data_IF_147913856432
#
_entry.id   IF_147913856432
#
_cell.length_a   1.000
_cell.length_b   1.000
_cell.length_c   1.000
_cell.angle_alpha   90.00
_cell.angle_beta   90.00
_cell.angle_gamma   90.00
#
_symmetry.space_group_name_H-M   'P 1'
#
loop_
_entity.id
_entity.type
_entity.pdbx_description
1 polymer ?
#
# COMPACT_ATOMS: atom_id res chain seq x y z
N UNK A 1 -31.84 -38.34 -43.58
CA UNK A 1 -31.77 -37.22 -43.73
C UNK A 1 -31.56 -36.55 -42.37
N UNK A 2 -30.72 -36.51 -42.11
CA UNK A 2 -29.80 -35.73 -40.18
C UNK A 2 -28.25 -35.40 -40.44
N UNK A 3 -27.86 -35.24 -41.61
CA UNK A 3 -26.48 -35.24 -41.67
C UNK A 3 -25.88 -33.53 -41.56
N UNK A 4 -27.19 -32.82 -41.71
CA UNK A 4 -26.82 -31.13 -42.19
C UNK A 4 -27.07 -30.26 -40.85
N UNK A 5 -27.91 -31.27 -39.97
CA UNK A 5 -28.05 -30.44 -38.31
C UNK A 5 -26.73 -31.20 -37.31
N UNK A 6 -25.95 -31.79 -37.57
CA UNK A 6 -24.85 -32.43 -37.08
C UNK A 6 -23.42 -31.28 -37.62
N UNK A 7 -23.69 -30.57 -38.71
CA UNK A 7 -22.43 -29.91 -39.10
C UNK A 7 -22.49 -28.41 -38.83
N UNK A 8 -23.87 -28.40 -38.54
CA UNK A 8 -24.52 -26.97 -38.55
C UNK A 8 -23.80 -26.34 -36.41
N UNK A 9 -24.36 -27.66 -35.97
CA UNK A 9 -24.09 -27.67 -34.76
C UNK A 9 -22.72 -27.55 -34.28
N UNK A 10 -21.44 -28.52 -34.84
CA UNK A 10 -19.95 -28.53 -34.25
C UNK A 10 -19.67 -26.93 -35.44
N UNK A 11 -20.02 -26.67 -36.05
CA UNK A 11 -19.65 -25.16 -36.61
C UNK A 11 -19.59 -24.04 -35.51
N UNK A 12 -21.49 -24.17 -34.81
CA UNK A 12 -21.47 -23.19 -33.88
C UNK A 12 -20.43 -23.34 -32.57
N UNK A 13 -20.44 -24.43 -32.18
CA UNK A 13 -19.06 -24.67 -30.98
C UNK A 13 -17.96 -24.62 -31.02
N UNK A 14 -17.28 -24.35 -32.08
CA UNK A 14 -16.09 -24.18 -32.60
C UNK A 14 -15.92 -22.51 -32.91
N UNK A 15 -16.98 -22.54 -33.43
CA UNK A 15 -17.11 -20.47 -33.43
C UNK A 15 -17.01 -19.79 -32.10
N UNK A 16 -17.83 -20.72 -30.67
CA UNK A 16 -17.87 -20.58 -29.84
C UNK A 16 -17.02 -20.67 -28.88
N UNK A 17 -16.61 -21.38 -29.07
CA UNK A 17 -15.03 -21.72 -28.39
C UNK A 17 -13.79 -20.53 -29.33
N UNK A 18 -13.72 -20.24 -30.25
CA UNK A 18 -12.48 -19.40 -31.12
C UNK A 18 -13.26 -17.64 -30.25
N UNK A 19 -14.24 -17.85 -29.93
CA UNK A 19 -14.41 -16.24 -29.45
C UNK A 19 -14.29 -16.10 -28.11
N UNK A 20 -14.32 -17.34 -27.03
CA UNK A 20 -13.87 -17.36 -25.65
C UNK A 20 -12.23 -17.72 -26.19
N UNK A 21 -11.63 -18.24 -26.68
CA UNK A 21 -10.02 -18.19 -26.93
C UNK A 21 -9.97 -16.69 -27.17
N UNK A 22 -10.65 -15.86 -27.88
CA UNK A 22 -9.70 -14.35 -28.31
C UNK A 22 -10.42 -13.52 -27.15
N UNK A 23 -11.28 -13.58 -26.48
CA UNK A 23 -11.79 -13.17 -25.24
C UNK A 23 -10.58 -13.16 -24.08
N UNK A 24 -10.39 -14.26 -24.33
CA UNK A 24 -9.41 -15.06 -23.02
C UNK A 24 -7.70 -14.33 -23.52
N UNK A 25 -7.21 -14.48 -24.70
CA UNK A 25 -6.50 -13.88 -24.84
C UNK A 25 -6.01 -12.00 -24.67
N UNK A 26 -7.06 -11.87 -25.17
CA UNK A 26 -7.43 -10.27 -25.05
C UNK A 26 -7.26 -9.75 -23.42
N UNK A 27 -8.24 -10.49 -22.73
CA UNK A 27 -8.09 -9.82 -20.93
C UNK A 27 -6.13 -10.78 -20.65
N UNK A 28 -5.88 -11.58 -21.22
CA UNK A 28 -4.32 -11.89 -20.79
C UNK A 28 -4.01 -10.98 -21.20
N UNK A 29 -3.78 -10.85 -22.26
CA UNK A 29 -3.13 -9.30 -22.97
C UNK A 29 -2.86 -8.23 -22.31
N UNK A 30 -4.55 -7.57 -22.10
CA UNK A 30 -4.89 -6.14 -21.47
C UNK A 30 -4.29 -6.17 -19.79
N UNK A 31 -4.42 -7.95 -19.10
CA UNK A 31 -3.78 -7.95 -17.65
C UNK A 31 -2.39 -7.84 -17.74
N UNK A 32 -1.42 -8.74 -18.90
CA UNK A 32 -0.03 -8.35 -18.78
C UNK A 32 0.43 -6.91 -19.44
N UNK A 33 0.01 -6.15 -20.17
CA UNK A 33 -0.13 -4.64 -20.49
C UNK A 33 0.06 -3.90 -18.67
N UNK A 34 -1.12 -3.94 -18.29
CA UNK A 34 -1.60 -3.42 -16.89
C UNK A 34 0.01 -3.43 -16.18
N UNK A 35 0.19 -5.05 -16.20
CA UNK A 35 1.20 -5.79 -15.18
C UNK A 35 2.61 -4.88 -15.58
N UNK A 36 2.61 -4.75 -17.10
CA UNK A 36 4.23 -3.87 -17.25
C UNK A 36 4.27 -2.29 -17.02
N UNK A 37 2.76 -2.14 -16.99
CA UNK A 37 2.72 -0.73 -16.80
C UNK A 37 2.63 0.16 -15.40
N UNK A 38 2.56 -1.31 -14.34
CA UNK A 38 1.74 -1.19 -12.97
C UNK A 38 3.21 -0.07 -12.18
N UNK A 39 4.30 0.18 -12.53
CA UNK A 39 5.26 0.90 -12.12
C UNK A 39 5.25 2.53 -12.53
N UNK A 40 4.37 2.37 -13.48
CA UNK A 40 4.35 3.87 -14.11
C UNK A 40 2.74 4.17 -13.62
N UNK A 41 1.97 3.33 -13.58
CA UNK A 41 0.38 3.65 -13.18
C UNK A 41 0.50 3.89 -11.72
N UNK A 42 1.55 3.45 -10.70
CA UNK A 42 1.13 3.09 -9.55
C UNK A 42 1.36 4.98 -8.68
N UNK A 43 2.31 5.93 -9.26
CA UNK A 43 1.90 7.43 -8.61
C UNK A 43 0.87 8.02 -9.22
N UNK A 44 0.54 7.85 -10.74
CA UNK A 44 -0.72 8.30 -11.31
C UNK A 44 -1.75 7.96 -10.28
N UNK A 45 -2.31 6.71 -10.10
CA UNK A 45 -3.10 5.92 -8.70
C UNK A 45 -3.10 6.50 -7.42
N UNK A 46 -1.65 6.47 -6.68
CA UNK A 46 -1.48 7.22 -6.03
C UNK A 46 -1.93 8.89 -5.66
N UNK A 47 -1.71 9.32 -6.79
CA UNK A 47 -2.15 10.88 -6.39
C UNK A 47 -3.59 10.72 -6.70
N UNK A 48 -4.28 10.38 -7.72
CA UNK A 48 -5.56 9.89 -7.88
C UNK A 48 -6.06 10.18 -6.37
N UNK A 49 -5.60 9.06 -5.43
CA UNK A 49 -6.26 9.26 -3.97
C UNK A 49 -6.22 9.99 -3.36
N UNK A 50 -4.74 10.57 -3.67
CA UNK A 50 -4.09 12.30 -2.53
C UNK A 50 -5.15 12.87 -2.94
N UNK A 51 -5.39 13.68 -4.28
CA UNK A 51 -6.46 14.29 -4.86
C UNK A 51 -8.06 13.74 -4.02
N UNK A 52 -8.19 13.08 -4.37
CA UNK A 52 -9.80 12.73 -4.13
C UNK A 52 -9.81 12.70 -2.32
N UNK A 53 -8.81 12.44 -1.63
CA UNK A 53 -9.30 12.88 -0.43
C UNK A 53 -9.21 14.16 0.23
N UNK A 54 -8.23 14.59 -0.54
CA UNK A 54 -8.28 16.53 -0.32
C UNK A 54 -9.07 17.05 -1.21
N UNK A 55 -10.13 16.37 -1.67
CA UNK A 55 -11.00 17.30 -2.79
C UNK A 55 -12.26 17.80 -2.20
N UNK A 56 -12.64 17.52 -0.76
CA UNK A 56 -13.97 17.78 -0.02
C UNK A 56 -13.36 18.77 0.76
N UNK A 57 -11.97 19.42 1.23
CA UNK A 57 -11.21 20.20 2.11
C UNK A 57 -11.15 21.36 1.11
N UNK A 58 -10.73 21.09 -0.08
CA UNK A 58 -11.07 22.22 -1.54
C UNK A 58 -12.42 22.68 -1.38
N UNK A 59 -13.51 22.02 -1.49
CA UNK A 59 -14.65 22.34 -1.90
C UNK A 59 -15.34 23.19 -0.59
N UNK A 60 -14.78 22.33 0.48
CA UNK A 60 -15.06 23.50 1.64
C UNK A 60 -14.97 24.86 1.33
N UNK A 61 -13.47 25.18 1.35
CA UNK A 61 -12.71 26.52 1.71
C UNK A 61 -13.64 27.01 0.34
N UNK A 62 -13.54 26.53 -1.12
CA UNK A 62 -14.55 27.46 -1.69
C UNK A 62 -16.04 28.03 -1.43
N UNK A 63 -16.66 26.72 -0.61
CA UNK A 63 -17.82 27.15 -0.19
C UNK A 63 -18.08 28.53 0.81
N UNK A 64 -16.61 28.53 1.06
CA UNK A 64 -16.22 29.61 2.27
C UNK A 64 -15.54 31.33 1.44
N UNK A 65 -15.65 31.42 -0.02
CA UNK A 65 -15.55 32.23 -0.56
C UNK A 65 -13.71 32.27 -1.15
N UNK A 66 -13.44 31.34 -1.31
CA UNK A 66 -12.40 30.74 -1.50
C UNK A 66 -11.90 30.90 -2.87
N UNK A 67 -11.08 31.32 -3.76
CA UNK A 67 -11.22 31.28 -5.08
C UNK A 67 -10.21 29.09 -5.12
N UNK A 68 -10.81 28.38 -6.03
CA UNK A 68 -10.69 26.87 -6.50
C UNK A 68 -8.74 27.20 -6.00
N UNK A 69 -7.92 27.89 -6.77
CA UNK A 69 -6.58 28.30 -7.08
C UNK A 69 -5.61 28.25 -6.02
N UNK A 70 -6.12 28.75 -4.75
CA UNK A 70 -5.57 29.09 -3.56
C UNK A 70 -6.31 28.20 -2.50
N UNK A 71 -7.20 27.70 -3.07
CA UNK A 71 -8.29 26.38 -1.86
C UNK A 71 -6.86 25.42 -2.22
N UNK A 72 -7.16 24.88 -3.23
CA UNK A 72 -6.13 23.94 -4.15
C UNK A 72 -4.63 24.05 -3.37
N UNK A 73 -3.99 25.24 -3.49
CA UNK A 73 -2.68 25.86 -2.82
C UNK A 73 -2.34 25.40 -1.43
N UNK A 74 -3.86 26.24 -1.04
CA UNK A 74 -3.76 25.96 0.65
C UNK A 74 -3.67 24.33 1.11
N UNK A 75 -4.18 23.30 0.76
CA UNK A 75 -4.52 22.16 0.91
C UNK A 75 -3.77 21.15 0.37
N UNK A 76 -2.75 21.86 -0.66
CA UNK A 76 -1.61 21.10 -1.15
C UNK A 76 -0.84 21.00 -0.10
N UNK A 77 -0.21 22.41 0.37
CA UNK A 77 0.82 22.99 0.71
C UNK A 77 0.65 22.20 2.15
N UNK A 78 -0.65 21.99 3.12
CA UNK A 78 -1.30 21.44 4.25
C UNK A 78 -0.81 20.28 4.29
N UNK A 79 -1.21 19.22 2.72
CA UNK A 79 -0.88 17.83 2.82
C UNK A 79 0.87 17.56 2.36
N UNK A 80 1.24 18.33 1.97
CA UNK A 80 2.71 18.19 1.48
C UNK A 80 3.45 18.41 2.92
N UNK A 81 3.26 19.38 3.92
CA UNK A 81 4.02 19.84 5.22
C UNK A 81 3.59 18.35 6.51
N UNK A 82 2.08 18.13 5.73
CA UNK A 82 1.79 17.04 6.57
C UNK A 82 2.89 15.80 6.98
N UNK A 83 2.49 15.40 5.26
CA UNK A 83 3.89 14.22 4.93
C UNK A 83 5.28 14.47 5.32
N UNK A 84 5.71 15.92 5.43
CA UNK A 84 7.26 16.18 5.69
C UNK A 84 7.35 15.87 7.27
N UNK A 85 6.64 16.25 7.93
CA UNK A 85 6.22 16.37 9.39
C UNK A 85 6.25 14.67 9.81
N UNK A 86 5.54 14.05 9.23
CA UNK A 86 5.42 12.57 9.35
C UNK A 86 6.66 11.83 8.88
N UNK A 87 7.52 12.53 7.91
CA UNK A 87 8.38 11.35 7.70
C UNK A 87 9.54 11.80 8.51
N UNK A 88 9.86 13.12 8.87
CA UNK A 88 10.65 13.64 10.14
C UNK A 88 10.69 13.16 11.47
N UNK A 89 9.49 12.47 11.78
CA UNK A 89 9.34 12.21 13.28
C UNK A 89 9.23 10.80 12.71
N UNK A 90 8.35 9.79 11.98
CA UNK A 90 8.53 8.40 11.69
C UNK A 90 10.40 8.40 11.57
N UNK A 91 11.00 8.85 10.72
CA UNK A 91 12.42 8.14 10.03
C UNK A 91 12.92 7.73 11.46
N UNK A 92 12.96 8.79 12.44
CA UNK A 92 14.50 8.66 13.50
C UNK A 92 13.70 7.65 14.81
N UNK A 93 12.51 7.26 14.38
CA UNK A 93 11.69 6.66 15.93
C UNK A 93 11.91 5.32 15.16
N UNK A 94 11.77 5.06 13.99
CA UNK A 94 11.91 3.73 13.41
C UNK A 94 13.32 3.15 13.12
N UNK A 95 14.51 4.29 13.31
CA UNK A 95 15.71 3.71 12.96
C UNK A 95 16.25 3.60 14.44
N UNK A 96 15.48 3.94 15.44
CA UNK A 96 15.66 3.71 16.90
C UNK A 96 15.15 2.40 16.89
N UNK A 97 13.92 2.34 16.82
CA UNK A 97 13.51 0.66 17.05
C UNK A 97 13.75 -0.41 16.57
N UNK A 98 14.38 -0.11 15.39
CA UNK A 98 15.11 -1.36 14.74
C UNK A 98 16.76 -1.67 14.97
N UNK A 99 17.04 -0.26 15.60
CA UNK A 99 18.57 -0.40 16.56
C UNK A 99 18.16 -1.38 17.83
N UNK A 100 17.10 -0.47 18.39
CA UNK A 100 16.55 -1.60 19.82
C UNK A 100 16.55 -3.19 19.59
N UNK A 101 15.89 -3.40 18.74
CA UNK A 101 15.38 -4.51 18.05
C UNK A 101 16.89 -5.38 18.19
N UNK A 102 17.19 -4.78 17.06
CA UNK A 102 18.54 -5.62 16.52
C UNK A 102 19.65 -5.65 17.76
N UNK A 103 20.28 -4.86 18.63
CA UNK A 103 20.73 -5.24 20.25
C UNK A 103 20.00 -5.98 20.71
N UNK A 104 18.86 -6.40 20.74
CA UNK A 104 17.81 -7.00 22.30
C UNK A 104 17.39 -8.66 21.44
N UNK A 105 17.11 -8.85 20.48
CA UNK A 105 17.14 -9.65 19.88
C UNK A 105 18.28 -11.09 20.05
N UNK A 106 19.92 -10.89 20.02
CA UNK A 106 20.23 -11.66 20.64
C UNK A 106 20.13 -12.26 21.99
N UNK A 107 20.05 -11.16 22.74
CA UNK A 107 20.49 -11.09 24.42
C UNK A 107 18.72 -12.23 24.95
N UNK A 108 17.55 -11.62 23.63
CA UNK A 108 16.31 -12.60 24.37
C UNK A 108 16.89 -13.99 24.16
N UNK A 109 18.00 -14.25 22.96
CA UNK A 109 17.74 -15.58 22.22
C UNK A 109 18.62 -16.57 23.38
N UNK A 110 20.14 -15.36 23.90
CA UNK A 110 20.82 -16.30 24.55
C UNK A 110 19.72 -16.58 25.66
N UNK A 111 19.33 -15.89 25.93
CA UNK A 111 17.79 -16.07 27.31
C UNK A 111 17.28 -17.31 27.23
N UNK A 112 16.78 -17.51 26.49
CA UNK A 112 16.19 -18.70 25.43
C UNK A 112 16.89 -19.42 25.91
N UNK A 113 17.88 -19.83 25.35
CA UNK A 113 18.73 -21.06 24.86
C UNK A 113 19.29 -20.88 26.34
N UNK A 114 20.09 -20.39 27.15
CA UNK A 114 20.56 -20.67 28.71
C UNK A 114 19.58 -20.32 29.72
N UNK A 115 18.47 -20.33 29.62
CA UNK A 115 17.59 -20.33 30.76
C UNK A 115 16.17 -20.98 30.76
N UNK A 116 15.59 -20.59 29.49
CA UNK A 116 14.36 -20.76 29.24
C UNK A 116 13.95 -22.64 28.78
N UNK A 117 15.12 -22.66 28.06
CA UNK A 117 14.94 -23.84 27.65
C UNK A 117 15.40 -25.21 28.83
N UNK A 118 16.39 -25.08 29.74
CA UNK A 118 16.43 -25.95 30.85
C UNK A 118 15.43 -25.74 31.87
N UNK A 119 14.71 -24.48 31.88
CA UNK A 119 13.52 -24.40 32.73
C UNK A 119 12.03 -25.44 32.43
N UNK A 120 12.31 -25.33 31.34
CA UNK A 120 11.16 -26.07 30.46
C UNK A 120 11.50 -27.56 30.44
N UNK A 121 12.48 -27.62 30.06
CA UNK A 121 13.64 -29.04 30.41
C UNK A 121 12.97 -29.69 32.33
N UNK A 122 13.20 -29.01 32.62
CA UNK A 122 12.83 -29.14 34.56
C UNK A 122 11.42 -29.49 34.88
N UNK A 123 10.64 -28.89 33.96
CA UNK A 123 9.23 -29.14 34.20
C UNK A 123 8.08 -29.77 33.66
N UNK A 124 8.97 -30.30 32.60
CA UNK A 124 7.69 -31.02 31.38
C UNK A 124 9.06 -32.43 31.17
N UNK A 125 10.25 -32.88 31.79
CA UNK A 125 11.02 -33.96 31.49
C UNK A 125 11.10 -34.03 29.99
N UNK A 126 11.16 -33.49 28.95
CA UNK A 126 11.23 -33.11 27.70
C UNK A 126 12.88 -32.95 27.67
N UNK A 127 13.61 -34.09 27.31
CA UNK A 127 15.03 -33.99 26.93
C UNK A 127 15.19 -33.43 25.84
N UNK A 128 15.13 -31.64 25.39
CA UNK A 128 14.88 -31.02 24.39
C UNK A 128 16.40 -30.82 23.56
N UNK A 129 17.79 -30.81 25.09
CA UNK A 129 18.92 -30.73 24.25
C UNK A 129 19.59 -32.12 24.15
N UNK A 130 19.18 -33.13 24.13
CA UNK A 130 19.37 -34.19 22.84
C UNK A 130 18.76 -34.36 21.53
N UNK A 131 18.22 -33.29 21.05
CA UNK A 131 17.78 -33.08 19.72
C UNK A 131 18.17 -31.46 19.14
N UNK A 132 18.43 -30.82 19.97
CA UNK A 132 19.01 -29.67 19.83
C UNK A 132 20.37 -28.73 20.69
N UNK A 133 21.14 -29.21 20.03
CA UNK A 133 23.04 -28.35 20.66
C UNK A 133 22.63 -27.11 20.68
N UNK A 134 22.52 -26.34 22.28
CA UNK A 134 22.30 -25.21 22.55
C UNK A 134 23.26 -24.33 21.97
N UNK A 135 24.42 -24.73 22.14
CA UNK A 135 25.52 -23.82 21.47
C UNK A 135 25.33 -23.83 20.02
N UNK A 136 25.13 -24.39 19.09
CA UNK A 136 24.65 -24.82 17.39
C UNK A 136 23.64 -23.79 17.19
N UNK A 137 22.71 -23.89 18.08
CA UNK A 137 21.52 -22.73 17.72
C UNK A 137 21.96 -21.70 17.80
N UNK A 138 22.49 -21.35 18.71
CA UNK A 138 23.41 -19.96 19.52
C UNK A 138 23.87 -19.61 18.27
N UNK A 139 24.83 -20.08 17.61
CA UNK A 139 25.67 -19.97 16.62
C UNK A 139 24.86 -19.98 15.42
N UNK A 140 23.61 -21.05 14.90
CA UNK A 140 23.40 -20.46 13.50
C UNK A 140 22.49 -19.24 14.12
N UNK A 141 21.61 -19.27 14.87
CA UNK A 141 20.72 -17.93 15.11
C UNK A 141 21.65 -16.86 15.20
N UNK A 142 22.84 -16.74 15.74
CA UNK A 142 23.65 -15.38 15.54
C UNK A 142 24.04 -15.40 14.21
N UNK A 143 24.21 -16.28 13.50
CA UNK A 143 25.24 -16.41 12.36
C UNK A 143 24.25 -15.69 10.89
N UNK A 144 22.58 -16.12 11.50
CA UNK A 144 20.89 -15.58 11.02
C UNK A 144 21.10 -14.01 10.64
N UNK A 145 21.21 -14.03 11.81
CA UNK A 145 20.54 -12.37 12.69
C UNK A 145 21.99 -11.60 12.21
N UNK A 146 23.11 -11.97 12.12
CA UNK A 146 24.36 -10.97 11.32
C UNK A 146 23.54 -10.91 9.63
N UNK A 147 23.43 -11.20 9.25
CA UNK A 147 22.44 -11.45 7.96
C UNK A 147 21.46 -10.09 8.40
N UNK A 148 20.47 -10.53 9.12
CA UNK A 148 18.75 -9.73 8.79
C UNK A 148 19.08 -8.66 9.65
N UNK A 149 20.46 -8.35 10.08
CA UNK A 149 20.18 -7.07 10.92
C UNK A 149 21.34 -5.98 9.49
N UNK A 150 21.74 -6.92 8.79
CA UNK A 150 22.71 -6.53 7.67
C UNK A 150 21.69 -5.80 6.79
N UNK A 151 20.38 -6.82 6.73
CA UNK A 151 19.31 -6.29 5.67
C UNK A 151 18.65 -4.91 6.21
N UNK A 152 18.79 -4.79 7.90
CA UNK A 152 18.68 -3.58 8.12
C UNK A 152 19.63 -2.34 8.16
N UNK A 153 20.37 -2.54 7.85
CA UNK A 153 21.79 -1.49 7.79
C UNK A 153 21.39 -1.79 6.07
N UNK A 154 20.92 -2.23 5.42
CA UNK A 154 20.63 -2.38 3.90
C UNK A 154 19.69 -1.85 3.43
N UNK A 155 18.69 -1.56 4.42
CA UNK A 155 17.15 -0.80 4.19
C UNK A 155 17.93 0.50 4.42
N UNK A 156 18.55 0.99 5.20
CA UNK A 156 19.27 2.26 5.90
C UNK A 156 20.22 2.60 4.50
N UNK A 157 21.34 1.48 4.37
CA UNK A 157 21.81 1.57 3.09
C UNK A 157 21.41 2.04 2.00
N UNK A 158 20.31 1.78 1.26
CA UNK A 158 19.66 1.55 -0.23
C UNK A 158 19.07 3.38 0.07
N UNK A 159 18.99 3.48 1.13
CA UNK A 159 18.71 5.34 0.74
C UNK A 159 20.03 5.85 0.60
N UNK A 160 21.29 5.27 0.58
CA UNK A 160 22.79 5.74 0.54
C UNK A 160 23.26 5.56 -0.74
N UNK A 161 23.60 4.43 -1.05
CA UNK A 161 24.45 3.70 -2.20
C UNK A 161 24.10 3.39 -3.54
N UNK A 162 22.25 3.35 -3.62
CA UNK A 162 21.80 3.26 -5.39
C UNK A 162 21.72 4.53 -5.77
N UNK A 163 22.38 5.15 -6.60
CA UNK A 163 22.23 6.52 -7.58
C UNK A 163 21.01 6.21 -8.28
N UNK A 164 20.98 5.37 -9.04
CA UNK A 164 19.62 4.95 -9.87
C UNK A 164 18.27 4.22 -8.95
N UNK A 165 17.97 3.68 -7.69
CA UNK A 165 17.16 3.26 -6.85
C UNK A 165 17.02 5.08 -6.09
N UNK A 166 17.64 5.41 -6.11
CA UNK A 166 17.09 6.94 -5.28
C UNK A 166 16.87 8.18 -6.38
N UNK A 167 17.79 7.92 -7.63
CA UNK A 167 17.02 8.45 -8.75
C UNK A 167 15.10 7.97 -9.00
N UNK A 168 14.92 6.71 -9.28
CA UNK A 168 13.73 6.13 -9.08
C UNK A 168 12.35 6.44 -8.37
N UNK A 169 13.40 6.93 -6.45
CA UNK A 169 12.67 6.81 -5.37
C UNK A 169 12.41 8.72 -5.42
N UNK A 170 13.27 9.00 -5.95
CA UNK A 170 13.34 10.79 -5.58
C UNK A 170 11.79 11.00 -7.02
N UNK A 171 12.17 10.40 -8.08
CA UNK A 171 11.09 11.04 -9.13
C UNK A 171 9.62 10.46 -8.68
N UNK A 172 9.79 9.35 -8.10
CA UNK A 172 8.39 9.13 -7.07
C UNK A 172 7.58 10.19 -6.54
N UNK A 173 9.02 10.94 -5.11
CA UNK A 173 8.50 11.21 -4.56
C UNK A 173 7.92 13.23 -5.03
N UNK A 174 8.57 13.14 -6.21
CA UNK A 174 8.17 14.52 -6.71
C UNK A 174 7.11 14.20 -7.45
N UNK A 175 7.36 13.37 -8.28
CA UNK A 175 5.86 12.83 -9.12
C UNK A 175 4.62 12.77 -8.62
N UNK A 176 4.58 12.05 -7.55
CA UNK A 176 3.22 12.22 -6.78
C UNK A 176 2.28 13.07 -6.22
N UNK A 177 3.44 14.39 -5.29
CA UNK A 177 2.99 15.61 -5.27
C UNK A 177 2.33 16.16 -6.63
N UNK A 178 3.74 16.00 -7.77
CA UNK A 178 3.44 16.89 -8.68
C UNK A 178 2.00 16.45 -9.31
N UNK A 179 1.54 15.16 -9.61
CA UNK A 179 0.27 14.53 -10.12
C UNK A 179 -0.36 15.34 -9.10
N UNK A 180 -0.43 15.11 -7.76
CA UNK A 180 -1.61 15.21 -7.01
C UNK A 180 -2.14 16.73 -7.07
N UNK A 181 -1.58 17.72 -6.72
CA UNK A 181 -1.54 19.20 -7.10
C UNK A 181 -2.31 19.10 -8.36
N UNK A 182 -2.13 18.92 -9.56
CA UNK A 182 -2.79 18.67 -10.97
C UNK A 182 -4.22 18.36 -10.65
N UNK A 183 -4.44 17.00 -10.13
CA UNK A 183 -5.72 16.44 -10.33
C UNK A 183 -6.80 16.77 -9.27
N UNK A 184 -5.92 17.31 -8.10
CA UNK A 184 -6.82 18.52 -7.36
C UNK A 184 -7.06 19.47 -7.63
N UNK A 185 -6.53 20.26 -8.31
CA UNK A 185 -6.94 21.45 -9.24
C UNK A 185 -8.18 20.88 -10.49
N UNK A 186 -8.04 19.94 -10.63
CA UNK A 186 -8.68 19.85 -11.90
C UNK A 186 -9.76 18.34 -11.69
N UNK A 187 -9.55 18.34 -10.57
CA UNK A 187 -10.86 16.97 -10.53
C UNK A 187 -12.10 16.85 -10.45
N UNK A 188 -12.52 18.33 -10.45
CA UNK A 188 -14.33 18.01 -11.23
C UNK A 188 -14.39 18.19 -12.81
N UNK A 189 -13.32 18.57 -13.55
CA UNK A 189 -13.01 18.54 -14.73
C UNK A 189 -12.86 16.87 -15.37
N UNK A 190 -11.91 16.12 -14.47
CA UNK A 190 -11.98 14.44 -14.75
C UNK A 190 -12.66 13.88 -14.60
N UNK A 191 -13.74 14.13 -13.48
CA UNK A 191 -14.57 13.48 -13.53
C UNK A 191 -15.73 13.34 -14.35
N UNK A 192 -16.22 14.80 -15.00
CA UNK A 192 -17.21 15.17 -16.25
C UNK A 192 -16.06 14.43 -17.49
N UNK A 193 -15.22 14.32 -17.73
CA UNK A 193 -14.54 13.89 -18.42
C UNK A 193 -14.62 12.13 -18.64
N UNK A 194 -14.73 11.53 -17.43
CA UNK A 194 -14.57 10.18 -17.04
C UNK A 194 -16.27 10.07 -17.41
N UNK A 195 -17.21 10.53 -17.33
CA UNK A 195 -18.88 10.44 -17.22
C UNK A 195 -19.29 10.84 -18.13
N UNK A 196 -18.01 11.59 -19.17
CA UNK A 196 -18.65 11.25 -21.08
C UNK A 196 -18.35 9.75 -21.36
N UNK A 197 -17.41 9.30 -20.91
CA UNK A 197 -17.12 8.23 -21.82
C UNK A 197 -18.13 6.96 -21.51
N UNK A 198 -18.87 7.34 -20.52
CA UNK A 198 -20.12 6.32 -20.46
C UNK A 198 -21.16 6.32 -20.95
N UNK A 199 -21.77 4.95 -21.76
CA UNK A 199 -23.04 5.31 -22.83
C UNK A 199 -24.26 5.77 -22.61
N UNK A 200 -24.58 6.46 -23.00
CA UNK A 200 -25.78 7.49 -22.32
C UNK A 200 -26.84 6.60 -21.32
N UNK A 201 -27.09 5.12 -22.29
CA UNK A 201 -28.21 4.74 -21.83
C UNK A 201 -28.02 3.67 -20.20
N UNK A 202 -26.73 3.93 -19.89
CA UNK A 202 -26.03 3.93 -18.51
C UNK A 202 -25.26 4.89 -17.77
N UNK A 203 -25.38 6.18 -18.38
CA UNK A 203 -25.19 7.36 -17.04
C UNK A 203 -25.80 7.77 -16.14
N UNK A 204 -27.03 7.27 -15.92
CA UNK A 204 -27.79 7.31 -14.44
C UNK A 204 -27.40 6.06 -13.67
N UNK A 205 -27.15 5.11 -14.14
CA UNK A 205 -26.83 4.09 -13.23
C UNK A 205 -25.23 4.32 -12.52
N UNK A 206 -24.53 4.65 -13.40
CA UNK A 206 -23.05 5.25 -13.42
C UNK A 206 -23.09 5.97 -12.54
N UNK A 207 -23.75 7.20 -12.63
CA UNK A 207 -23.45 8.09 -11.66
C UNK A 207 -24.06 7.72 -10.09
N UNK A 208 -25.42 7.29 -10.32
CA UNK A 208 -25.96 6.76 -8.64
C UNK A 208 -24.33 5.83 -8.41
N UNK A 209 -24.19 4.58 -8.69
CA UNK A 209 -22.54 4.00 -8.30
C UNK A 209 -21.14 4.53 -8.31
N UNK A 210 -21.47 5.48 -8.76
CA UNK A 210 -19.80 6.41 -8.54
C UNK A 210 -20.81 7.48 -7.11
N UNK A 211 -21.54 7.82 -7.08
CA UNK A 211 -21.99 8.58 -6.18
C UNK A 211 -22.24 7.80 -4.59
N UNK A 212 -22.77 6.83 -4.63
CA UNK A 212 -22.54 5.65 -3.13
C UNK A 212 -21.24 5.28 -2.91
N UNK A 213 -20.32 4.91 -3.90
CA UNK A 213 -19.30 4.24 -4.05
C UNK A 213 -18.39 5.31 -3.01
N UNK A 214 -18.79 6.50 -3.30
CA UNK A 214 -17.79 7.90 -2.93
C UNK A 214 -17.90 8.09 -1.63
N UNK A 215 -19.85 8.21 -1.43
CA UNK A 215 -20.15 8.18 0.09
C UNK A 215 -19.47 7.22 0.74
N UNK A 216 -19.56 5.93 0.59
CA UNK A 216 -19.30 5.10 1.32
C UNK A 216 -18.04 4.36 1.61
N UNK A 217 -16.92 5.01 0.67
CA UNK A 217 -15.33 4.93 0.87
C UNK A 217 -14.83 6.19 1.70
N UNK A 218 -15.69 7.26 1.35
CA UNK A 218 -15.66 8.77 2.05
C UNK A 218 -16.17 8.44 3.53
N UNK A 219 -17.25 7.61 4.07
CA UNK A 219 -17.60 7.40 5.42
C UNK A 219 -16.83 6.11 6.22
N UNK A 220 -16.11 5.23 5.32
CA UNK A 220 -14.92 4.65 5.19
C UNK A 220 -13.86 5.17 6.18
N UNK A 221 -13.22 6.10 5.05
CA UNK A 221 -12.03 6.52 5.70
C UNK A 221 -12.11 7.65 6.72
N UNK A 222 -13.48 8.58 6.56
CA UNK A 222 -13.44 9.31 7.87
C UNK A 222 -13.46 8.29 10.10
N UNK A 223 -14.10 7.23 8.90
CA UNK A 223 -14.34 5.91 10.12
C UNK A 223 -12.26 5.59 10.92
N UNK A 224 -12.08 5.24 9.86
CA UNK A 224 -10.71 4.91 9.74
C UNK A 224 -9.65 5.89 10.14
N UNK A 225 -9.82 7.36 9.92
CA UNK A 225 -9.12 8.13 10.48
C UNK A 225 -9.13 8.39 12.05
N UNK A 226 -10.42 8.15 12.65
CA UNK A 226 -10.81 8.66 13.87
C UNK A 226 -10.32 7.53 14.88
N UNK A 227 -10.24 5.94 13.68
CA UNK A 227 -10.21 5.03 15.02
C UNK A 227 -8.40 4.82 14.78
N UNK A 228 -7.74 4.87 13.52
CA UNK A 228 -6.09 5.64 13.73
C UNK A 228 -5.58 6.84 14.87
N UNK A 229 -6.61 7.57 14.96
CA UNK A 229 -6.16 8.88 15.53
C UNK A 229 -6.47 8.08 17.26
N UNK A 230 -7.79 7.57 17.79
CA UNK A 230 -8.24 7.13 18.95
C UNK A 230 -7.16 5.97 19.48
N UNK A 231 -6.49 5.18 18.46
CA UNK A 231 -5.39 4.08 19.08
C UNK A 231 -3.93 4.86 19.11
N UNK A 232 -3.46 5.55 18.66
CA UNK A 232 -2.59 6.47 18.39
C UNK A 232 -2.14 7.13 19.25
N UNK A 233 -3.69 8.15 19.80
CA UNK A 233 -3.39 8.76 21.24
C UNK A 233 -2.89 7.52 22.47
N UNK A 234 -3.95 6.34 22.32
CA UNK A 234 -4.29 5.61 23.53
C UNK A 234 -2.54 4.83 23.84
N UNK A 235 -2.44 4.63 22.60
CA UNK A 235 -0.54 3.61 22.86
C UNK A 235 0.37 5.27 23.26
N UNK A 236 0.11 6.14 22.76
CA UNK A 236 1.16 7.18 22.93
C UNK A 236 0.95 7.43 24.37
N UNK A 237 -0.11 7.72 25.23
CA UNK A 237 -0.50 7.87 26.65
C UNK A 237 -0.37 6.69 27.46
N UNK A 238 -0.80 4.98 27.18
CA UNK A 238 -0.12 4.58 27.85
C UNK A 238 1.25 3.82 27.91
N UNK A 239 2.11 4.29 26.79
CA UNK A 239 3.50 3.95 26.13
C UNK A 239 4.25 5.55 27.55
N UNK A 240 3.65 6.07 27.48
CA UNK A 240 4.10 7.84 28.55
C UNK A 240 4.23 7.27 29.87
N UNK A 241 3.40 6.05 30.24
CA UNK A 241 2.85 5.88 31.54
C UNK A 241 4.09 4.58 32.09
N UNK A 242 4.16 4.00 31.14
CA UNK A 242 5.65 2.67 31.37
C UNK A 242 7.08 3.50 31.34
#
# INVERSE_FOLDING_TARGET
MNDGSFKAESIDEIARFFRRLQWALLLLGVGALIWVMTPVLTPFVASALLAWLGDPVVDRLQKRGMSRNRAVGLVFTLMVLAVIVLVVILVPVIQSQVLVLAKSVPVYMEWVVRTGLPWLQAKTGLNVTTWLDPDYLLEMLKRNWKGASGIATQVLGVVTQSGFTVLGWFANVVLIPFITFFFLRDWDKLVIRIAALVPRNRIETFAHLAKESDAVLGSFLRGQFMVMLAMGVFYAVGLWGV
#
